data_IF_102439195986
#
_entry.id   IF_102439195986
#
_cell.length_a   1.000
_cell.length_b   1.000
_cell.length_c   1.000
_cell.angle_alpha   90.00
_cell.angle_beta   90.00
_cell.angle_gamma   90.00
#
_symmetry.space_group_name_H-M   'P 1'
#
loop_
_entity.id
_entity.type
_entity.pdbx_description
1 polymer ?
#
# COMPACT_ATOMS: atom_id res chain seq x y z
N UNK A 1 3.01 14.27 3.61
CA UNK A 1 3.19 15.38 4.35
C UNK A 1 4.26 15.97 3.25
N UNK A 2 5.16 15.54 2.45
CA UNK A 2 5.87 16.02 1.32
C UNK A 2 4.92 16.56 -0.20
N UNK A 3 4.04 15.52 -0.85
CA UNK A 3 2.77 15.76 -1.41
C UNK A 3 1.63 16.09 -0.96
N UNK A 4 1.34 16.73 0.08
CA UNK A 4 0.45 17.18 0.54
C UNK A 4 -0.76 16.32 0.51
N UNK A 5 -0.85 14.34 0.33
CA UNK A 5 -1.39 13.96 0.38
C UNK A 5 -2.08 13.22 1.55
N UNK A 6 -2.84 13.00 1.94
CA UNK A 6 -3.39 12.54 3.32
C UNK A 6 -2.67 10.64 3.43
N UNK A 7 -2.85 10.21 4.48
CA UNK A 7 -2.22 8.61 4.53
C UNK A 7 -2.48 8.30 5.67
N UNK A 8 -3.44 7.05 5.81
CA UNK A 8 -3.66 6.34 7.02
C UNK A 8 -3.30 5.30 7.32
N UNK A 9 -3.03 4.82 8.32
CA UNK A 9 -3.32 2.93 8.43
C UNK A 9 -4.82 2.10 8.15
N UNK A 10 -4.71 1.40 7.39
CA UNK A 10 -5.52 -0.13 7.41
C UNK A 10 -4.34 -1.41 7.86
N UNK A 11 -5.89 -1.78 9.24
CA UNK A 11 -4.83 -2.63 10.00
C UNK A 11 -5.82 -3.63 10.23
N UNK A 12 -5.97 -4.83 9.76
CA UNK A 12 -7.16 -5.67 10.58
C UNK A 12 -6.65 -6.84 11.70
N UNK A 13 -5.47 -5.79 12.31
CA UNK A 13 -4.83 -6.51 13.97
C UNK A 13 -5.61 -5.25 14.73
N UNK A 14 -5.93 -4.61 14.50
CA UNK A 14 -6.51 -3.50 15.56
C UNK A 14 -7.81 -3.46 14.76
N UNK A 15 -8.27 -3.77 13.92
CA UNK A 15 -9.89 -3.45 13.86
C UNK A 15 -10.43 -4.80 13.49
N UNK A 16 -11.93 -4.70 13.34
CA UNK A 16 -12.82 -5.42 12.26
C UNK A 16 -12.48 -5.39 10.82
N UNK A 17 -13.48 -6.71 9.78
CA UNK A 17 -13.82 -6.08 8.45
C UNK A 17 -14.38 -4.75 8.59
N UNK A 18 -15.99 -4.54 8.72
CA UNK A 18 -16.74 -3.54 8.78
C UNK A 18 -16.20 -2.28 9.23
N UNK A 19 -15.25 -2.19 10.30
CA UNK A 19 -14.20 -0.60 10.51
C UNK A 19 -13.25 -0.89 9.62
N UNK A 20 -12.45 -1.32 9.26
CA UNK A 20 -11.93 -1.42 8.38
C UNK A 20 -12.48 -0.84 6.57
N UNK A 21 -13.47 -1.22 6.55
CA UNK A 21 -13.89 -0.95 5.12
C UNK A 21 -14.57 0.95 5.24
N UNK A 22 -15.25 0.75 7.02
CA UNK A 22 -15.67 2.40 7.02
C UNK A 22 -14.67 3.12 6.80
N UNK A 23 -13.63 2.67 7.60
CA UNK A 23 -12.07 3.75 7.19
C UNK A 23 -11.62 3.88 6.46
N UNK A 24 -11.79 3.17 5.62
CA UNK A 24 -11.47 3.29 3.98
C UNK A 24 -12.09 3.62 3.28
N UNK A 25 -13.52 4.13 3.52
CA UNK A 25 -14.05 4.97 2.67
C UNK A 25 -14.35 6.49 2.83
N UNK A 26 -13.88 6.18 4.40
CA UNK A 26 -13.96 7.54 4.99
C UNK A 26 -12.72 8.30 4.57
N UNK A 27 -11.52 7.66 4.50
CA UNK A 27 -10.23 8.75 3.71
C UNK A 27 -10.29 8.54 2.36
N UNK A 28 -10.88 7.71 1.52
CA UNK A 28 -11.10 7.89 0.46
C UNK A 28 -11.98 8.78 -0.51
N UNK A 29 -13.05 9.45 0.61
CA UNK A 29 -14.09 10.31 0.10
C UNK A 29 -13.41 11.56 -0.12
N UNK A 30 -13.62 11.55 -2.19
CA UNK A 30 -13.40 13.04 -2.52
C UNK A 30 -11.81 12.34 -3.52
N UNK A 31 -11.46 11.69 -3.14
CA UNK A 31 -9.88 10.80 -3.73
C UNK A 31 -10.93 10.11 -5.05
N UNK A 32 -10.36 10.44 -6.36
CA UNK A 32 -10.20 9.89 -7.78
C UNK A 32 -9.39 8.62 -7.53
N UNK A 33 -8.44 8.51 -6.86
CA UNK A 33 -7.57 6.96 -6.75
C UNK A 33 -7.00 6.95 -5.14
N UNK A 34 -7.23 5.97 -4.69
CA UNK A 34 -6.61 5.09 -3.54
C UNK A 34 -5.46 4.05 -4.22
N UNK A 35 -4.13 4.28 -3.36
CA UNK A 35 -3.35 3.16 -3.27
C UNK A 35 -3.14 3.19 -1.46
N UNK A 36 -2.97 1.48 -2.36
CA UNK A 36 -2.75 1.25 -0.69
C UNK A 36 -1.56 0.33 -0.50
N UNK A 37 -0.50 0.57 0.21
CA UNK A 37 0.43 -0.15 -0.17
C UNK A 37 0.89 -1.25 1.02
N UNK A 38 1.28 -2.57 0.51
CA UNK A 38 1.27 -3.92 1.00
C UNK A 38 2.66 -3.53 2.42
N UNK A 39 3.25 -4.34 3.76
CA UNK A 39 4.19 -3.84 4.05
C UNK A 39 5.14 -5.09 4.73
N UNK A 40 4.73 -6.29 3.93
CA UNK A 40 4.97 -7.30 4.10
C UNK A 40 4.91 -8.25 3.19
N UNK A 41 5.12 -9.47 3.13
CA UNK A 41 4.98 -10.30 1.93
C UNK A 41 3.73 -10.36 2.08
N UNK A 42 3.23 -10.19 0.36
CA UNK A 42 1.39 -10.29 0.31
C UNK A 42 0.74 -11.20 1.14
N UNK A 43 1.13 -12.55 1.63
CA UNK A 43 0.63 -14.19 2.40
C UNK A 43 1.00 -13.69 3.43
N UNK A 44 2.00 -12.98 4.43
CA UNK A 44 2.28 -13.04 5.80
C UNK A 44 1.28 -12.11 6.91
N UNK A 45 0.73 -13.27 7.39
CA UNK A 45 -0.22 -12.78 8.45
C UNK A 45 0.78 -12.55 10.14
N UNK A 46 -0.50 -12.79 10.92
CA UNK A 46 -0.33 -12.33 12.59
C UNK A 46 0.58 -13.86 12.98
N UNK A 47 0.81 -14.71 12.08
CA UNK A 47 1.99 -15.36 12.37
C UNK A 47 2.28 -15.97 11.11
N UNK A 48 3.29 -17.44 11.08
CA UNK A 48 3.76 -17.85 10.00
C UNK A 48 2.90 -19.11 9.33
N UNK A 49 1.93 -19.96 10.00
CA UNK A 49 0.72 -20.14 8.94
C UNK A 49 -0.48 -19.67 8.87
N UNK A 50 -0.25 -18.50 8.72
CA UNK A 50 -1.99 -17.50 8.92
C UNK A 50 -1.75 -16.49 8.19
N UNK A 51 -2.47 -16.27 7.00
CA UNK A 51 -2.77 -15.19 6.04
C UNK A 51 -3.86 -13.88 7.02
N UNK A 52 -4.23 -13.82 8.32
CA UNK A 52 -5.35 -13.07 8.98
C UNK A 52 -4.16 -12.01 9.17
N UNK A 53 -4.58 -10.74 8.64
CA UNK A 53 -4.39 -9.60 8.39
C UNK A 53 -3.10 -9.55 7.57
N UNK A 54 -2.86 -10.02 6.56
CA UNK A 54 -2.06 -9.99 5.70
C UNK A 54 -2.62 -8.80 4.65
N UNK A 55 -1.61 -8.71 4.13
CA UNK A 55 -1.82 -7.30 2.60
C UNK A 55 -2.63 -8.14 2.01
N UNK A 56 -2.73 -9.46 1.30
CA UNK A 56 -3.73 -10.36 0.98
C UNK A 56 -5.63 -10.24 1.89
N UNK A 57 -5.34 -10.32 2.65
CA UNK A 57 -6.92 -10.41 4.11
C UNK A 57 -7.27 -8.40 3.81
N UNK A 58 -6.34 -7.60 3.55
CA UNK A 58 -6.87 -6.11 3.57
C UNK A 58 -7.57 -6.35 2.10
N UNK A 59 -6.83 -6.65 1.15
CA UNK A 59 -6.55 -6.31 -0.26
C UNK A 59 -8.06 -7.19 -0.48
N UNK A 60 -8.85 -8.42 -0.27
CA UNK A 60 -9.75 -9.32 -0.19
C UNK A 60 -11.08 -8.59 0.25
N UNK A 61 -10.58 -8.03 1.88
CA UNK A 61 -11.59 -7.45 2.47
C UNK A 61 -12.55 -5.83 1.74
N UNK A 62 -11.66 -5.59 1.37
CA UNK A 62 -11.59 -3.96 0.30
C UNK A 62 -11.95 -4.36 -1.36
N UNK A 63 -11.98 -5.27 -1.67
CA UNK A 63 -12.08 -5.88 -2.99
C UNK A 63 -11.23 -5.18 -3.89
N UNK A 64 -9.62 -4.76 -3.59
CA UNK A 64 -9.35 -3.91 -4.36
C UNK A 64 -8.25 -5.00 -5.14
N UNK A 65 -7.95 -4.55 -6.53
CA UNK A 65 -6.93 -4.91 -7.43
C UNK A 65 -5.58 -5.14 -7.32
N UNK A 66 -4.83 -6.21 -7.19
CA UNK A 66 -3.54 -6.07 -6.71
C UNK A 66 -2.25 -5.87 -7.65
N UNK A 67 -1.34 -5.19 -7.91
CA UNK A 67 -0.21 -5.03 -8.72
C UNK A 67 0.79 -5.62 -7.45
N UNK A 68 1.43 -6.84 -8.28
CA UNK A 68 2.46 -7.22 -7.11
C UNK A 68 3.76 -6.79 -7.91
N UNK A 69 4.51 -6.06 -6.79
CA UNK A 69 5.83 -5.80 -7.24
C UNK A 69 7.16 -6.95 -6.80
N UNK A 70 7.43 -7.51 -7.77
CA UNK A 70 8.64 -9.05 -7.68
C UNK A 70 10.03 -8.12 -8.31
N UNK A 71 10.58 -8.97 -6.98
CA UNK A 71 12.50 -8.83 -7.22
C UNK A 71 12.68 -9.20 -8.62
N UNK A 72 13.17 -9.35 -9.47
CA UNK A 72 13.51 -9.68 -10.77
C UNK A 72 15.07 -9.95 -11.16
N UNK A 73 15.68 -9.31 -10.25
CA UNK A 73 17.44 -9.66 -10.12
C UNK A 73 18.11 -10.94 -9.74
N UNK A 74 18.77 -11.41 -10.83
CA UNK A 74 19.05 -12.67 -10.84
C UNK A 74 17.98 -13.98 -11.14
N UNK A 75 17.12 -13.42 -11.45
CA UNK A 75 15.97 -14.34 -11.93
C UNK A 75 15.97 -14.35 -13.53
N UNK A 76 15.33 -15.62 -14.12
CA UNK A 76 15.05 -16.05 -15.17
C UNK A 76 13.65 -16.54 -15.52
N UNK A 77 13.68 -18.16 -16.02
CA UNK A 77 12.69 -18.83 -15.64
C UNK A 77 12.09 -18.98 -14.56
N UNK A 78 12.73 -19.27 -13.47
CA UNK A 78 12.23 -19.41 -11.91
C UNK A 78 11.06 -18.28 -11.73
N UNK A 79 11.13 -17.00 -12.40
CA UNK A 79 9.75 -16.12 -11.75
C UNK A 79 8.83 -16.39 -12.17
N UNK A 80 8.74 -17.72 -13.13
CA UNK A 80 6.90 -17.83 -13.43
C UNK A 80 7.14 -18.91 -12.45
N UNK A 81 7.63 -19.33 -11.93
CA UNK A 81 7.46 -20.51 -10.70
C UNK A 81 6.98 -19.44 -9.60
N UNK A 82 7.72 -18.56 -9.20
CA UNK A 82 7.13 -17.67 -8.05
C UNK A 82 5.91 -17.18 -8.63
N UNK A 83 5.38 -16.73 -9.69
CA UNK A 83 4.17 -15.72 -10.07
C UNK A 83 3.04 -16.89 -9.73
N UNK A 84 3.47 -17.73 -10.64
CA UNK A 84 2.09 -19.21 -10.27
C UNK A 84 1.85 -18.92 -9.02
N UNK A 85 2.88 -19.35 -7.98
CA UNK A 85 2.61 -19.37 -6.79
C UNK A 85 2.25 -18.59 -6.20
N UNK A 86 2.18 -17.47 -6.67
CA UNK A 86 1.61 -16.07 -5.87
C UNK A 86 0.03 -16.17 -6.61
N UNK A 87 -0.14 -16.48 -7.13
CA UNK A 87 -1.13 -16.16 -7.95
C UNK A 87 -2.23 -17.58 -7.75
N UNK A 88 -1.77 -18.42 -7.78
CA UNK A 88 -2.71 -19.81 -7.14
C UNK A 88 -2.73 -19.73 -5.60
N UNK A 89 -1.68 -19.62 -4.94
CA UNK A 89 -1.62 -19.65 -3.60
C UNK A 89 -3.25 -19.46 -3.03
N UNK A 90 -3.80 -18.87 -3.61
CA UNK A 90 -5.43 -18.27 -3.05
C UNK A 90 -6.41 -17.79 -4.09
N UNK A 91 -7.48 -18.56 -4.45
CA UNK A 91 -8.14 -18.53 -5.46
C UNK A 91 -8.60 -16.93 -5.93
N UNK A 92 -8.80 -16.39 -4.80
CA UNK A 92 -9.09 -14.81 -5.02
C UNK A 92 -7.98 -13.77 -4.91
N UNK A 93 -6.70 -14.46 -5.16
CA UNK A 93 -5.33 -13.76 -4.91
C UNK A 93 -5.74 -11.91 -5.08
N UNK A 94 -6.66 -11.99 -6.45
CA UNK A 94 -6.75 -10.71 -7.35
C UNK A 94 -5.88 -9.66 -7.89
N UNK A 95 -4.82 -10.63 -8.14
CA UNK A 95 -3.24 -10.26 -8.29
C UNK A 95 -3.81 -9.95 -9.88
N UNK A 96 -3.69 -8.44 -10.96
CA UNK A 96 -4.14 -8.17 -12.06
C UNK A 96 -2.83 -7.83 -12.28
N UNK A 97 -1.78 -7.10 -11.85
CA UNK A 97 -0.89 -6.66 -12.54
C UNK A 97 0.47 -7.02 -11.55
N UNK A 98 1.63 -7.07 -12.74
CA UNK A 98 3.29 -7.46 -12.03
C UNK A 98 4.21 -5.91 -12.24
N UNK A 99 4.67 -5.27 -11.36
CA UNK A 99 6.00 -4.59 -11.68
C UNK A 99 6.60 -5.33 -11.24
N UNK A 100 7.80 -5.78 -12.21
CA UNK A 100 9.85 -6.11 -12.50
C UNK A 100 10.26 -5.31 -11.69
N UNK A 101 11.02 -5.42 -10.19
CA UNK A 101 11.49 -4.61 -9.52
C UNK A 101 13.18 -4.70 -9.52
N UNK A 102 14.15 -3.75 -9.82
CA UNK A 102 15.25 -4.49 -10.27
C UNK A 102 15.52 -5.01 -11.18
N UNK A 103 15.44 -4.39 -12.71
CA UNK A 103 15.86 -5.14 -13.93
C UNK A 103 16.02 -3.89 -14.82
N UNK A 104 16.92 -4.43 -15.28
CA UNK A 104 17.44 -3.17 -16.60
C UNK A 104 16.81 -3.04 -17.64
N UNK A 105 16.62 -2.08 -18.09
CA UNK A 105 16.19 -1.71 -19.40
C UNK A 105 16.07 -2.64 -20.62
N UNK A 106 16.90 -2.88 -20.63
CA UNK A 106 17.85 -3.97 -21.81
C UNK A 106 16.91 -5.40 -21.31
N UNK A 107 16.84 -6.05 -20.15
CA UNK A 107 16.31 -7.30 -20.30
C UNK A 107 14.74 -7.51 -19.89
N UNK A 108 14.26 -6.01 -19.43
CA UNK A 108 13.09 -6.10 -19.39
C UNK A 108 12.01 -6.58 -20.40
N UNK A 109 11.92 -6.17 -21.64
CA UNK A 109 11.40 -6.21 -22.96
C UNK A 109 11.59 -8.23 -22.61
N UNK A 110 12.36 -8.66 -22.98
CA UNK A 110 12.62 -10.33 -22.93
C UNK A 110 11.94 -10.69 -22.17
N UNK A 111 11.53 -10.17 -20.57
CA UNK A 111 11.21 -10.67 -19.33
C UNK A 111 9.94 -10.58 -19.22
N UNK A 112 9.45 -9.24 -19.90
CA UNK A 112 8.02 -8.90 -19.73
C UNK A 112 7.66 -10.25 -20.63
N UNK A 113 7.94 -10.32 -22.35
CA UNK A 113 7.41 -11.33 -23.21
C UNK A 113 7.38 -12.89 -22.45
N UNK A 114 8.57 -13.31 -21.77
CA UNK A 114 8.12 -14.47 -21.29
C UNK A 114 7.10 -14.88 -20.41
N UNK A 115 7.01 -13.80 -19.47
CA UNK A 115 6.42 -13.63 -18.35
C UNK A 115 5.29 -13.84 -18.46
N UNK A 116 4.35 -12.89 -19.68
CA UNK A 116 3.34 -12.71 -20.55
C UNK A 116 2.75 -13.83 -20.96
N UNK A 117 3.45 -14.28 -21.96
CA UNK A 117 3.72 -15.59 -22.56
C UNK A 117 3.21 -16.98 -21.66
N UNK A 118 3.98 -17.19 -20.73
CA UNK A 118 4.18 -18.28 -19.84
C UNK A 118 3.01 -18.22 -18.96
N UNK A 119 2.27 -17.08 -18.45
CA UNK A 119 1.16 -16.85 -17.70
C UNK A 119 -0.05 -17.10 -18.62
N UNK A 120 -0.03 -16.77 -19.70
CA UNK A 120 -1.47 -17.00 -20.57
C UNK A 120 -1.36 -18.46 -20.55
N UNK A 121 -0.47 -19.18 -20.93
CA UNK A 121 -0.34 -20.66 -21.10
C UNK A 121 -0.48 -21.14 -20.04
N UNK A 122 -0.49 -20.65 -18.78
CA UNK A 122 -1.16 -21.04 -17.84
C UNK A 122 -2.46 -21.01 -17.42
N UNK A 123 -3.43 -20.14 -18.15
CA UNK A 123 -4.46 -19.35 -18.00
C UNK A 123 -4.88 -18.34 -17.21
N UNK A 124 -3.43 -18.16 -17.07
CA UNK A 124 -3.55 -16.41 -16.14
C UNK A 124 -3.71 -15.05 -17.28
N UNK A 125 -4.73 -14.57 -16.86
CA UNK A 125 -5.21 -12.92 -17.11
C UNK A 125 -3.87 -11.81 -16.20
N UNK A 126 -3.27 -12.30 -16.51
CA UNK A 126 -2.32 -11.17 -15.13
C UNK A 126 -1.28 -10.78 -16.46
N UNK A 127 -0.94 -9.23 -16.64
CA UNK A 127 -0.02 -8.26 -17.44
C UNK A 127 0.96 -7.87 -16.40
N UNK A 128 2.17 -7.87 -17.15
CA UNK A 128 3.44 -6.78 -16.96
C UNK A 128 3.07 -5.42 -16.96
N UNK A 129 2.96 -4.54 -15.97
CA UNK A 129 3.04 -2.91 -15.91
C UNK A 129 3.70 -2.35 -16.32
N UNK A 130 5.24 -2.96 -15.90
CA UNK A 130 6.36 -2.09 -15.96
C UNK A 130 7.19 -2.45 -15.46
N UNK A 131 8.21 -1.25 -14.60
CA UNK A 131 9.74 -2.52 -14.36
C UNK A 131 10.28 -0.98 -13.27
N UNK A 132 10.68 -1.39 -12.47
CA UNK A 132 12.22 -0.53 -11.84
C UNK A 132 13.53 -0.65 -11.89
N UNK A 133 14.00 0.56 -12.64
CA UNK A 133 15.46 -0.28 -12.46
C UNK A 133 16.05 0.00 -11.08
N UNK A 134 17.25 -0.41 -11.08
CA UNK A 134 18.30 -0.27 -9.91
C UNK A 134 19.16 1.36 -9.94
N UNK A 135 18.52 2.17 -9.31
CA UNK A 135 18.61 3.65 -9.56
C UNK A 135 18.68 4.25 -8.18
N UNK A 136 19.74 5.32 -8.03
CA UNK A 136 19.85 5.95 -6.53
C UNK A 136 18.55 6.57 -5.97
N UNK A 137 17.32 7.06 -6.96
CA UNK A 137 16.53 7.19 -6.41
C UNK A 137 15.28 6.54 -5.75
N UNK A 138 15.54 5.58 -5.90
CA UNK A 138 14.91 4.88 -5.11
C UNK A 138 15.49 4.02 -3.76
N UNK A 139 16.92 4.83 -3.11
CA UNK A 139 17.50 4.22 -2.55
C UNK A 139 17.06 5.32 -1.04
N UNK A 140 15.99 5.18 -0.42
CA UNK A 140 15.56 5.94 0.49
C UNK A 140 16.96 5.42 2.27
N UNK A 141 17.55 6.59 2.51
CA UNK A 141 18.29 6.30 3.93
C UNK A 141 17.14 5.56 4.98
N UNK A 142 17.95 4.85 5.86
CA UNK A 142 17.08 4.23 6.77
C UNK A 142 17.86 3.91 8.08
N UNK A 143 17.01 4.69 9.49
CA UNK A 143 18.60 4.08 10.08
C UNK A 143 18.07 2.50 11.00
N UNK A 144 18.86 2.25 11.69
CA UNK A 144 18.74 0.86 11.98
C UNK A 144 17.63 0.77 13.25
N UNK A 145 16.97 1.94 13.38
CA UNK A 145 16.01 1.79 14.63
C UNK A 145 14.78 2.80 14.49
N UNK A 146 13.66 2.97 13.76
CA UNK A 146 13.33 3.87 13.37
C UNK A 146 13.16 4.61 12.02
N UNK A 147 11.87 4.98 11.77
CA UNK A 147 11.73 6.57 10.55
C UNK A 147 12.86 7.43 10.41
N UNK A 148 13.06 7.65 9.48
CA UNK A 148 13.92 9.17 9.38
C UNK A 148 12.31 9.95 8.76
N UNK A 149 12.72 11.67 9.60
CA UNK A 149 11.34 12.21 9.56
C UNK A 149 11.66 12.73 7.54
N UNK A 150 10.99 13.53 7.05
CA UNK A 150 10.84 14.03 5.73
C UNK A 150 11.93 15.03 5.85
N UNK A 151 12.06 15.46 6.75
CA UNK A 151 12.61 17.18 7.31
C UNK A 151 14.20 16.59 7.27
N UNK A 152 14.64 15.15 7.72
CA UNK A 152 16.13 15.00 8.24
C UNK A 152 16.20 14.60 6.96
N UNK A 153 15.70 14.28 5.91
CA UNK A 153 16.34 13.66 5.01
C UNK A 153 16.75 15.06 3.76
N UNK A 154 18.05 15.60 3.88
CA UNK A 154 18.06 16.45 2.43
C UNK A 154 17.89 16.27 1.09
N UNK A 155 17.09 16.89 0.53
CA UNK A 155 16.69 16.70 -1.00
C UNK A 155 15.57 15.70 -1.40
N UNK A 156 15.03 15.60 -0.45
CA UNK A 156 14.09 14.30 -0.72
C UNK A 156 12.84 14.86 -1.76
N UNK A 157 12.70 15.68 -1.88
CA UNK A 157 11.64 16.11 -2.72
C UNK A 157 12.57 15.92 -3.96
N UNK A 158 13.40 16.19 -4.65
CA UNK A 158 14.45 15.92 -6.11
C UNK A 158 14.71 14.40 -5.80
N UNK A 159 14.62 13.87 -4.96
CA UNK A 159 14.86 12.28 -4.86
C UNK A 159 13.66 11.75 -5.05
N UNK A 160 12.36 12.07 -4.67
CA UNK A 160 11.11 11.70 -5.32
C UNK A 160 10.39 12.18 -6.78
N UNK A 161 11.04 13.53 -7.12
CA UNK A 161 10.83 14.02 -8.57
C UNK A 161 11.21 13.13 -9.56
N UNK A 162 13.04 12.64 -9.07
CA UNK A 162 13.46 11.76 -9.98
C UNK A 162 13.03 10.33 -9.99
N UNK A 163 12.33 10.10 -8.75
CA UNK A 163 11.94 8.70 -8.64
C UNK A 163 10.13 8.68 -9.76
N UNK A 164 9.59 9.62 -9.44
CA UNK A 164 8.65 9.78 -10.41
C UNK A 164 8.86 9.91 -12.13
N UNK A 165 9.44 10.68 -12.15
CA UNK A 165 9.90 10.96 -13.95
C UNK A 165 10.65 9.14 -14.41
N UNK A 166 11.31 8.71 -13.39
CA UNK A 166 11.54 7.34 -14.02
C UNK A 166 10.39 6.48 -13.92
N UNK A 167 9.46 6.17 -13.47
CA UNK A 167 8.42 5.45 -12.68
C UNK A 167 7.29 6.03 -14.06
N UNK A 168 7.13 7.32 -14.46
CA UNK A 168 6.48 7.87 -15.43
C UNK A 168 7.41 7.50 -17.04
N UNK A 169 8.10 6.83 -17.02
CA UNK A 169 8.84 6.18 -18.28
C UNK A 169 8.80 4.59 -18.85
N UNK A 170 8.95 3.99 -16.99
CA UNK A 170 9.04 2.92 -17.22
C UNK A 170 7.79 2.33 -16.72
N UNK A 171 6.43 2.59 -16.57
CA UNK A 171 5.28 2.18 -15.83
C UNK A 171 4.26 2.48 -17.09
N UNK A 172 3.56 1.47 -17.33
CA UNK A 172 2.18 1.79 -18.11
C UNK A 172 1.03 1.94 -17.44
N UNK A 173 1.03 3.25 -17.18
CA UNK A 173 -0.04 3.94 -16.26
C UNK A 173 -1.19 3.84 -16.77
N UNK A 174 -1.67 3.73 -18.26
CA UNK A 174 -2.65 3.26 -18.30
C UNK A 174 -3.43 1.98 -18.04
N UNK A 175 -2.21 1.01 -18.17
CA UNK A 175 -2.76 -0.19 -17.39
C UNK A 175 -2.72 -0.25 -15.91
N UNK A 176 -2.06 0.44 -15.25
CA UNK A 176 -2.33 0.55 -14.04
C UNK A 176 -3.73 1.12 -13.70
N UNK A 177 -4.08 2.37 -14.36
CA UNK A 177 -4.67 2.69 -14.14
C UNK A 177 -6.11 2.03 -14.43
N UNK A 178 -6.26 1.15 -15.80
CA UNK A 178 -7.18 0.33 -15.97
C UNK A 178 -7.16 -0.51 -14.79
N UNK A 179 -6.64 -1.21 -14.24
CA UNK A 179 -6.69 -2.28 -13.08
C UNK A 179 -7.00 -1.56 -12.01
N UNK A 180 -6.71 -0.69 -11.71
CA UNK A 180 -7.19 0.34 -10.52
C UNK A 180 -8.84 0.80 -10.53
N UNK A 181 -9.60 0.70 -12.00
CA UNK A 181 -10.91 0.80 -12.36
C UNK A 181 -11.74 -0.58 -12.46
N UNK A 182 -10.84 -1.33 -12.13
CA UNK A 182 -11.37 -3.11 -11.99
C UNK A 182 -12.13 -3.27 -10.64
N UNK A 183 -11.67 -1.97 -9.69
CA UNK A 183 -11.76 -2.56 -7.98
C UNK A 183 -13.50 -2.64 -8.20
N UNK A 184 -13.77 -3.38 -7.43
CA UNK A 184 -15.67 -3.30 -7.23
C UNK A 184 -16.35 -2.40 -6.25
N UNK A 185 -17.14 -2.10 -6.77
CA UNK A 185 -17.89 -1.07 -5.77
C UNK A 185 -18.19 -2.14 -4.49
N UNK A 186 -17.64 -1.12 -3.22
CA UNK A 186 -17.77 -1.89 -2.04
C UNK A 186 -18.95 -1.87 -1.20
N UNK A 187 -19.86 -2.10 -0.71
CA UNK A 187 -20.78 -2.41 0.16
C UNK A 187 -19.95 -2.38 1.36
N UNK A 188 -20.24 -1.36 2.59
CA UNK A 188 -20.08 -1.34 3.97
C UNK A 188 -21.49 -1.05 4.96
N UNK A 189 -21.64 -1.03 6.06
CA UNK A 189 -22.01 -0.52 6.78
C UNK A 189 -21.83 -0.12 7.63
N UNK A 190 -22.09 1.27 8.16
CA UNK A 190 -21.28 2.04 8.82
C UNK A 190 -21.76 1.58 10.41
N UNK A 191 -20.74 1.29 11.50
CA UNK A 191 -20.53 1.15 12.32
C UNK A 191 -21.15 1.97 13.49
N UNK A 192 -22.64 2.11 13.45
CA UNK A 192 -22.97 2.63 14.43
C UNK A 192 -22.52 2.92 16.22
N UNK A 193 -21.84 3.56 16.55
CA UNK A 193 -21.22 4.02 17.55
C UNK A 193 -22.09 5.19 18.25
N UNK A 194 -22.97 5.09 18.98
CA UNK A 194 -23.71 6.51 19.57
C UNK A 194 -22.46 6.69 20.59
N UNK A 195 -21.26 6.84 20.08
CA UNK A 195 -20.38 8.00 21.55
C UNK A 195 -21.14 9.46 21.81
N UNK A 196 -22.15 9.25 22.69
CA UNK A 196 -22.90 10.32 23.55
C UNK A 196 -21.34 11.26 23.86
N UNK A 197 -20.94 12.18 23.74
CA UNK A 197 -20.01 13.12 23.91
C UNK A 197 -20.49 13.22 25.69
N UNK A 198 -19.04 12.38 26.56
CA UNK A 198 -19.68 12.56 27.92
C UNK A 198 -19.36 14.21 27.80
N UNK A 199 -20.52 14.78 28.68
CA UNK A 199 -20.88 16.02 28.92
C UNK A 199 -19.75 17.11 29.85
N UNK A 200 -18.52 16.52 29.91
CA UNK A 200 -17.34 16.79 30.70
C UNK A 200 -16.22 16.97 29.50
N UNK A 201 -15.52 18.31 28.97
CA UNK A 201 -14.22 18.22 28.51
C UNK A 201 -13.27 17.88 29.14
N UNK A 202 -12.54 16.80 28.51
CA UNK A 202 -11.89 16.37 28.55
C UNK A 202 -10.39 16.95 28.15
N UNK A 203 -9.54 17.72 28.90
CA UNK A 203 -8.27 18.21 28.11
C UNK A 203 -6.86 16.51 28.09
N UNK A 204 -6.19 16.76 26.80
CA UNK A 204 -5.51 15.48 27.04
C UNK A 204 -4.13 16.62 26.07
N UNK A 205 -2.94 16.66 27.04
CA UNK A 205 -1.54 16.77 26.49
C UNK A 205 -1.24 16.01 25.70
N UNK A 206 -0.86 16.09 24.67
CA UNK A 206 0.28 15.38 23.65
C UNK A 206 1.64 16.07 22.98
N UNK A 207 2.59 15.30 24.03
CA UNK A 207 3.85 15.47 23.60
C UNK A 207 4.14 15.60 21.86
N UNK A 208 4.44 16.58 20.85
CA UNK A 208 4.75 16.99 19.73
C UNK A 208 6.16 17.61 19.56
N UNK A 209 7.09 16.80 19.18
CA UNK A 209 8.40 17.12 18.54
C UNK A 209 9.31 16.32 18.33
N UNK A 210 10.32 16.24 17.73
CA UNK A 210 10.93 15.15 16.29
C UNK A 210 10.88 13.85 17.08
N UNK A 211 10.76 13.72 18.44
CA UNK A 211 10.47 12.35 18.87
C UNK A 211 9.73 11.74 19.24
N UNK A 212 8.76 12.43 18.97
CA UNK A 212 6.94 12.50 19.73
C UNK A 212 6.65 12.82 18.53
N UNK A 213 6.64 12.24 17.64
CA UNK A 213 5.87 12.96 15.63
C UNK A 213 4.79 11.74 15.18
N UNK A 214 4.70 10.56 15.52
CA UNK A 214 4.19 9.37 15.22
C UNK A 214 2.93 9.42 15.73
N UNK A 215 1.80 9.73 15.38
CA UNK A 215 0.59 9.75 16.34
C UNK A 215 -0.27 9.11 14.90
N UNK A 216 -1.22 8.26 15.12
CA UNK A 216 -2.26 7.43 14.01
C UNK A 216 -3.30 8.88 14.10
N UNK A 217 -3.47 9.45 13.13
CA UNK A 217 -4.56 10.26 12.65
C UNK A 217 -5.66 10.02 13.24
N UNK A 218 -6.26 8.85 12.99
CA UNK A 218 -7.31 8.65 13.77
C UNK A 218 -7.70 8.20 15.37
N UNK A 219 -6.71 8.16 15.75
CA UNK A 219 -6.91 8.18 17.03
C UNK A 219 -7.09 9.37 17.68
N UNK A 220 -6.37 10.35 16.80
CA UNK A 220 -6.79 11.89 17.15
C UNK A 220 -7.50 12.69 17.28
N UNK A 221 -8.27 12.26 15.44
CA UNK A 221 -9.85 12.08 15.48
C UNK A 221 -10.73 12.10 16.18
N UNK A 222 -10.82 11.01 16.59
CA UNK A 222 -11.77 10.12 17.36
C UNK A 222 -11.64 10.90 18.82
N UNK A 223 -10.56 11.12 19.51
CA UNK A 223 -10.20 11.43 20.91
C UNK A 223 -11.33 13.33 20.05
N UNK A 224 -11.41 13.86 19.19
CA UNK A 224 -11.67 15.02 19.35
C UNK A 224 -13.41 14.67 18.79
N UNK A 225 -13.94 14.07 18.44
CA UNK A 225 -15.07 13.42 18.18
C UNK A 225 -15.38 13.14 19.74
N UNK A 226 -15.23 12.74 20.32
CA UNK A 226 -15.37 12.20 21.96
C UNK A 226 -15.63 13.58 22.82
N UNK A 227 -15.07 14.50 22.02
CA UNK A 227 -15.49 15.70 23.06
C UNK A 227 -13.95 16.02 23.17
N UNK A 228 -12.69 15.48 22.72
CA UNK A 228 -11.59 16.00 24.00
C UNK A 228 -10.98 17.55 23.52
N UNK A 229 -10.65 18.13 23.84
CA UNK A 229 -9.22 19.22 23.89
C UNK A 229 -7.84 18.51 23.80
N UNK A 230 -7.46 18.63 22.31
CA UNK A 230 -6.17 18.06 22.19
C UNK A 230 -5.06 19.30 22.55
N UNK A 231 -3.81 19.54 23.63
CA UNK A 231 -3.16 20.75 23.48
C UNK A 231 -1.79 19.84 23.63
N UNK A 232 -1.04 20.26 22.23
CA UNK A 232 0.38 19.78 22.22
C UNK A 232 1.30 20.35 23.44
N UNK A 233 2.39 20.16 23.68
CA UNK A 233 3.55 20.74 24.54
C UNK A 233 4.77 20.08 24.45
#
# INVERSE_FOLDING_TARGET
EVLGIDSENLDLYFCDRERLKERFMHHAEGAELVVTEGVMGYYDGISLDSDQASTYDVARTLGLPVILVVPARGMASTILAVLKGMIEYRNDSNIRGIILNRISPMLYPKMKKMIEEGLQTMGFQVQVVGYVPEEDAFHLESRHLGLMLPEEIGNLEKQIDRAAEILTETLDMESVLKIAWEAKEMEYHPVKEKQEAAGRKVRIGVARDLAFCFYYKDNMELLKELGCEIIPF
#
